data_IF_751203174234
#
_entry.id   IF_751203174234
#
_cell.length_a   1.000
_cell.length_b   1.000
_cell.length_c   1.000
_cell.angle_alpha   90.00
_cell.angle_beta   90.00
_cell.angle_gamma   90.00
#
_symmetry.space_group_name_H-M   'P 1'
#
loop_
_entity.id
_entity.type
_entity.pdbx_description
1 polymer ?
2 non-polymer ?
3 non-polymer ?
4 non-polymer ?
5 non-polymer ?
6 water ?
#
# COMPACT_ATOMS: atom_id res chain seq x y z
N UNK A 1 23.36 9.44 12.73
CA UNK A 1 22.08 9.12 12.01
C UNK A 1 22.35 8.88 10.51
N UNK A 2 21.56 7.99 9.91
CA UNK A 2 21.85 7.46 8.56
C UNK A 2 21.25 8.35 7.46
N UNK A 3 22.05 8.68 6.43
CA UNK A 3 21.52 9.54 5.36
C UNK A 3 20.40 8.88 4.54
N UNK A 4 20.46 7.55 4.42
CA UNK A 4 19.45 6.77 3.69
C UNK A 4 18.98 5.58 4.51
N UNK A 5 17.69 5.25 4.39
CA UNK A 5 17.08 4.08 5.02
C UNK A 5 16.18 3.31 4.03
N UNK A 6 16.41 2.00 3.92
CA UNK A 6 15.68 1.11 2.99
C UNK A 6 14.52 0.38 3.69
N UNK A 7 13.38 0.30 3.02
CA UNK A 7 12.21 -0.40 3.55
C UNK A 7 11.58 -1.38 2.55
N UNK A 8 10.98 -2.44 3.07
CA UNK A 8 10.22 -3.38 2.26
C UNK A 8 8.87 -3.65 2.92
N UNK A 9 7.83 -3.56 2.13
CA UNK A 9 6.53 -4.03 2.55
C UNK A 9 5.93 -5.11 1.65
N UNK A 10 5.13 -5.98 2.26
CA UNK A 10 4.34 -7.02 1.60
C UNK A 10 2.96 -7.02 2.21
N UNK A 11 1.94 -7.16 1.36
CA UNK A 11 0.58 -7.44 1.84
C UNK A 11 -0.18 -8.30 0.82
N UNK A 12 -1.11 -9.11 1.33
CA UNK A 12 -1.97 -9.97 0.53
C UNK A 12 -3.37 -9.96 1.12
N UNK A 13 -4.39 -9.90 0.25
CA UNK A 13 -5.79 -10.05 0.67
C UNK A 13 -6.51 -11.07 -0.18
N UNK A 14 -7.51 -11.71 0.42
CA UNK A 14 -8.46 -12.56 -0.30
C UNK A 14 -9.40 -11.74 -1.17
N UNK A 15 -9.64 -12.23 -2.38
CA UNK A 15 -10.63 -11.70 -3.26
C UNK A 15 -11.80 -12.67 -3.31
N UNK A 16 -13.00 -12.15 -3.07
CA UNK A 16 -14.21 -12.94 -3.13
C UNK A 16 -15.26 -12.18 -3.92
N UNK A 17 -16.29 -12.87 -4.44
CA UNK A 17 -17.31 -12.16 -5.26
C UNK A 17 -18.10 -11.06 -4.53
N UNK A 18 -18.33 -9.94 -5.20
CA UNK A 18 -19.23 -8.91 -4.68
C UNK A 18 -18.63 -7.92 -3.70
N UNK A 19 -17.32 -8.01 -3.45
CA UNK A 19 -16.64 -7.07 -2.56
C UNK A 19 -15.95 -5.91 -3.29
N UNK A 20 -15.61 -4.83 -2.54
CA UNK A 20 -14.86 -3.71 -3.10
C UNK A 20 -13.44 -4.06 -3.48
N UNK A 21 -13.03 -3.58 -4.65
CA UNK A 21 -11.63 -3.60 -5.07
C UNK A 21 -11.13 -2.16 -5.07
N UNK A 22 -10.41 -1.82 -4.01
CA UNK A 22 -9.84 -0.49 -3.81
C UNK A 22 -8.31 -0.63 -3.80
N UNK A 23 -7.64 0.07 -4.71
CA UNK A 23 -6.19 0.00 -4.84
C UNK A 23 -5.59 1.41 -4.80
N UNK A 24 -4.82 1.70 -3.75
CA UNK A 24 -4.21 3.02 -3.57
C UNK A 24 -5.24 4.13 -3.50
N UNK A 25 -6.37 3.81 -2.88
CA UNK A 25 -7.46 4.76 -2.67
C UNK A 25 -8.50 4.75 -3.75
N UNK A 26 -8.20 4.12 -4.89
CA UNK A 26 -9.02 4.19 -6.08
C UNK A 26 -9.91 2.94 -6.23
N UNK A 27 -11.20 3.18 -6.50
CA UNK A 27 -12.15 2.12 -6.76
C UNK A 27 -11.97 1.60 -8.17
N UNK A 28 -11.85 0.27 -8.29
CA UNK A 28 -11.73 -0.39 -9.59
C UNK A 28 -12.86 -1.42 -9.65
N UNK A 29 -13.78 -1.29 -10.61
CA UNK A 29 -14.83 -2.30 -10.71
C UNK A 29 -14.35 -3.69 -11.13
N UNK A 30 -14.95 -4.74 -10.56
CA UNK A 30 -14.52 -6.11 -10.83
C UNK A 30 -15.49 -7.10 -10.21
N UNK A 31 -15.65 -8.28 -10.81
CA UNK A 31 -16.50 -9.35 -10.27
C UNK A 31 -16.08 -9.86 -8.85
N UNK A 32 -14.87 -9.51 -8.39
CA UNK A 32 -14.36 -9.86 -7.06
C UNK A 32 -13.63 -8.69 -6.44
N UNK A 33 -13.59 -8.67 -5.12
CA UNK A 33 -12.84 -7.67 -4.39
C UNK A 33 -12.45 -8.18 -3.03
N UNK A 34 -11.83 -7.30 -2.24
CA UNK A 34 -11.20 -7.70 -0.99
C UNK A 34 -12.19 -7.92 0.14
N UNK A 35 -12.19 -9.14 0.66
CA UNK A 35 -12.91 -9.50 1.86
C UNK A 35 -11.94 -9.30 3.01
N UNK A 36 -12.10 -8.21 3.75
CA UNK A 36 -11.15 -7.90 4.83
C UNK A 36 -11.81 -7.08 5.92
N UNK A 37 -11.14 -6.95 7.06
CA UNK A 37 -11.61 -6.07 8.15
C UNK A 37 -11.22 -4.62 7.89
N UNK A 38 -10.07 -4.44 7.24
CA UNK A 38 -9.69 -3.17 6.63
C UNK A 38 -10.66 -2.75 5.49
N UNK A 39 -10.32 -1.67 4.77
CA UNK A 39 -10.89 -1.42 3.42
C UNK A 39 -10.22 -2.28 2.31
N UNK A 40 -9.22 -3.06 2.73
CA UNK A 40 -8.62 -4.11 1.91
C UNK A 40 -7.52 -3.64 0.99
N UNK A 41 -7.04 -2.41 1.22
CA UNK A 41 -6.19 -1.73 0.26
C UNK A 41 -4.77 -2.22 0.38
N UNK A 42 -4.47 -3.26 -0.38
CA UNK A 42 -3.22 -4.00 -0.27
C UNK A 42 -2.00 -3.08 -0.55
N UNK A 43 -2.17 -2.13 -1.48
CA UNK A 43 -1.09 -1.21 -1.88
C UNK A 43 -0.80 -0.18 -0.78
N UNK A 44 -1.86 0.38 -0.23
CA UNK A 44 -1.74 1.33 0.86
C UNK A 44 -1.17 0.68 2.10
N UNK A 45 -1.64 -0.51 2.47
CA UNK A 45 -1.09 -1.21 3.63
C UNK A 45 0.38 -1.56 3.47
N UNK A 46 0.82 -1.92 2.28
CA UNK A 46 2.20 -2.34 2.19
C UNK A 46 3.20 -1.18 2.02
N UNK A 47 2.74 -0.05 1.51
CA UNK A 47 3.48 1.22 1.55
C UNK A 47 3.68 1.69 2.98
N UNK A 48 2.62 1.62 3.79
CA UNK A 48 2.72 1.92 5.19
C UNK A 48 3.76 1.04 5.91
N UNK A 49 3.73 -0.27 5.63
CA UNK A 49 4.67 -1.21 6.27
C UNK A 49 6.13 -1.00 5.79
N UNK A 50 6.30 -0.53 4.55
CA UNK A 50 7.61 -0.21 4.00
C UNK A 50 8.22 1.03 4.72
N UNK A 51 7.42 2.08 4.89
CA UNK A 51 7.79 3.29 5.65
C UNK A 51 8.14 2.95 7.09
N UNK A 52 7.21 2.31 7.78
CA UNK A 52 7.42 1.88 9.16
C UNK A 52 8.68 1.03 9.30
N UNK A 53 8.89 0.15 8.33
CA UNK A 53 10.03 -0.74 8.38
C UNK A 53 11.38 -0.11 8.06
N UNK A 54 11.38 0.83 7.13
CA UNK A 54 12.56 1.65 6.83
C UNK A 54 13.03 2.41 8.07
N UNK A 55 12.08 2.89 8.88
CA UNK A 55 12.33 3.66 10.10
C UNK A 55 12.56 2.83 11.37
N UNK A 56 12.19 1.55 11.34
CA UNK A 56 12.40 0.66 12.48
C UNK A 56 11.33 0.80 13.54
N UNK A 57 10.17 1.26 13.12
CA UNK A 57 9.04 1.42 13.99
C UNK A 57 8.18 0.15 14.08
N UNK A 58 7.31 0.06 15.09
CA UNK A 58 6.38 -1.08 15.07
C UNK A 58 5.60 -1.14 13.74
N UNK A 59 5.08 -2.31 13.39
CA UNK A 59 4.46 -2.54 12.08
C UNK A 59 3.02 -2.09 12.11
N UNK A 60 2.34 -2.16 10.96
CA UNK A 60 0.97 -1.66 10.81
C UNK A 60 -0.01 -2.25 11.86
N UNK A 61 0.13 -3.53 12.18
CA UNK A 61 -0.71 -4.18 13.18
C UNK A 61 -0.41 -3.75 14.61
N UNK A 62 0.84 -3.38 14.86
CA UNK A 62 1.26 -2.94 16.18
C UNK A 62 0.85 -1.49 16.43
N UNK A 63 1.10 -0.62 15.46
CA UNK A 63 0.72 0.79 15.53
C UNK A 63 -0.80 1.00 15.45
N UNK A 64 -1.49 0.26 14.58
CA UNK A 64 -2.94 0.45 14.34
C UNK A 64 -3.75 -0.82 14.64
N UNK A 65 -3.73 -1.28 15.89
CA UNK A 65 -4.33 -2.58 16.23
C UNK A 65 -5.87 -2.67 16.25
N UNK A 66 -6.38 -3.90 16.31
CA UNK A 66 -7.82 -4.20 16.46
C UNK A 66 -8.23 -4.00 17.91
N UNK A 67 -8.65 -2.77 18.21
CA UNK A 67 -8.91 -2.28 19.57
C UNK A 67 -8.66 -0.78 19.54
N UNK A 68 -9.72 -0.01 19.81
CA UNK A 68 -9.70 1.44 19.64
C UNK A 68 -8.78 2.22 20.61
N UNK A 69 -7.71 2.83 20.07
CA UNK A 69 -7.69 4.27 20.27
C UNK A 69 -8.77 4.90 19.34
N UNK A 70 -8.61 4.72 18.02
CA UNK A 70 -9.45 5.41 17.02
C UNK A 70 -9.57 4.67 15.66
N UNK A 71 -9.19 3.39 15.59
CA UNK A 71 -9.09 2.71 14.29
C UNK A 71 -10.32 1.81 14.05
N UNK A 72 -10.10 0.65 13.42
CA UNK A 72 -11.11 -0.42 13.21
C UNK A 72 -11.78 -0.31 11.85
N UNK A 73 -12.31 0.88 11.56
CA UNK A 73 -12.89 1.18 10.25
C UNK A 73 -12.25 2.40 9.62
N UNK A 74 -10.98 2.65 9.93
CA UNK A 74 -10.22 3.72 9.28
C UNK A 74 -9.96 3.38 7.82
N UNK A 75 -10.22 4.34 6.94
CA UNK A 75 -9.74 4.29 5.57
C UNK A 75 -8.22 4.21 5.64
N UNK A 76 -7.63 3.53 4.66
CA UNK A 76 -6.19 3.29 4.66
C UNK A 76 -5.38 4.58 4.51
N UNK A 77 -6.01 5.61 3.98
CA UNK A 77 -5.47 6.96 4.00
C UNK A 77 -5.04 7.41 5.41
N UNK A 78 -5.85 7.09 6.42
CA UNK A 78 -5.51 7.40 7.82
C UNK A 78 -4.17 6.80 8.23
N UNK A 79 -3.90 5.56 7.79
CA UNK A 79 -2.63 4.89 8.11
C UNK A 79 -1.45 5.47 7.34
N UNK A 80 -1.67 5.85 6.08
CA UNK A 80 -0.64 6.54 5.27
C UNK A 80 -0.24 7.89 5.88
N UNK A 81 -1.22 8.68 6.33
CA UNK A 81 -0.94 9.99 6.91
C UNK A 81 -0.20 9.87 8.24
N UNK A 82 -0.62 8.94 9.10
CA UNK A 82 0.13 8.70 10.33
C UNK A 82 1.56 8.21 10.08
N UNK A 83 1.76 7.37 9.07
CA UNK A 83 3.10 6.91 8.75
C UNK A 83 4.01 8.03 8.26
N UNK A 84 3.52 8.92 7.39
CA UNK A 84 4.34 10.05 6.90
C UNK A 84 4.63 11.10 8.01
N UNK A 85 3.73 11.23 8.98
CA UNK A 85 3.97 12.07 10.15
C UNK A 85 5.11 11.53 11.01
N UNK A 86 5.10 10.21 11.25
CA UNK A 86 6.14 9.56 12.06
C UNK A 86 7.48 9.57 11.34
N UNK A 87 7.44 9.51 10.01
CA UNK A 87 8.63 9.57 9.19
C UNK A 87 9.23 10.96 9.32
N UNK A 88 8.38 11.96 9.15
CA UNK A 88 8.76 13.36 9.23
C UNK A 88 9.40 13.69 10.59
N UNK A 89 8.76 13.28 11.68
CA UNK A 89 9.30 13.54 13.02
C UNK A 89 10.59 12.79 13.32
N UNK A 90 10.87 11.73 12.57
CA UNK A 90 12.12 10.95 12.70
C UNK A 90 13.23 11.61 11.91
N UNK A 91 12.86 12.55 11.04
CA UNK A 91 13.80 13.34 10.28
C UNK A 91 14.04 12.83 8.89
N UNK A 92 13.02 12.19 8.29
CA UNK A 92 13.17 11.60 6.97
C UNK A 92 12.09 12.09 6.01
N UNK A 93 12.42 12.02 4.72
CA UNK A 93 11.48 12.21 3.65
C UNK A 93 11.63 11.05 2.65
N UNK A 94 10.70 10.96 1.70
CA UNK A 94 10.75 9.95 0.64
C UNK A 94 11.75 10.35 -0.42
N UNK A 95 12.72 9.46 -0.66
CA UNK A 95 13.57 9.54 -1.84
C UNK A 95 12.85 8.98 -3.04
N UNK A 96 12.55 7.68 -3.03
CA UNK A 96 11.60 7.13 -4.00
C UNK A 96 10.95 5.85 -3.53
N UNK A 97 9.87 5.50 -4.20
CA UNK A 97 9.00 4.39 -3.82
C UNK A 97 8.71 3.58 -5.08
N UNK A 98 8.89 2.27 -4.99
CA UNK A 98 8.53 1.38 -6.11
C UNK A 98 7.69 0.20 -5.58
N UNK A 99 6.42 0.20 -5.95
CA UNK A 99 5.45 -0.79 -5.57
C UNK A 99 5.14 -1.74 -6.75
N UNK A 100 4.98 -3.03 -6.44
CA UNK A 100 4.57 -4.04 -7.42
C UNK A 100 3.28 -4.70 -6.94
N UNK A 101 2.25 -4.57 -7.75
CA UNK A 101 0.97 -5.19 -7.48
C UNK A 101 0.85 -6.47 -8.26
N UNK A 102 0.45 -7.55 -7.59
CA UNK A 102 0.22 -8.84 -8.25
C UNK A 102 -1.28 -9.14 -8.25
N UNK A 103 -1.84 -9.20 -9.44
CA UNK A 103 -3.27 -9.24 -9.62
C UNK A 103 -3.54 -9.86 -10.98
N UNK A 104 -4.30 -10.95 -11.01
CA UNK A 104 -4.59 -11.62 -12.28
C UNK A 104 -5.48 -10.76 -13.22
N UNK A 105 -6.52 -10.17 -12.64
CA UNK A 105 -7.57 -9.42 -13.33
C UNK A 105 -8.13 -8.51 -12.26
N UNK A 106 -8.66 -7.34 -12.65
CA UNK A 106 -8.66 -6.81 -13.99
C UNK A 106 -7.33 -6.09 -14.25
N UNK A 107 -7.24 -5.50 -15.44
CA UNK A 107 -6.10 -4.72 -15.89
C UNK A 107 -6.00 -3.43 -15.10
N UNK A 108 -4.83 -3.19 -14.51
CA UNK A 108 -4.55 -1.98 -13.69
C UNK A 108 -4.03 -0.76 -14.50
N UNK A 109 -3.40 -1.01 -15.65
CA UNK A 109 -2.71 0.05 -16.40
C UNK A 109 -3.56 1.29 -16.73
N UNK A 110 -4.84 1.13 -17.14
CA UNK A 110 -5.68 2.30 -17.37
C UNK A 110 -5.93 3.19 -16.16
N UNK A 111 -5.78 2.64 -14.96
CA UNK A 111 -6.03 3.36 -13.73
C UNK A 111 -4.75 3.84 -13.08
N UNK A 112 -3.64 3.52 -13.71
CA UNK A 112 -2.34 3.67 -13.09
C UNK A 112 -1.97 5.08 -12.65
N UNK A 113 -2.15 6.06 -13.55
CA UNK A 113 -1.83 7.46 -13.24
C UNK A 113 -2.79 7.98 -12.21
N UNK A 114 -4.06 7.60 -12.29
CA UNK A 114 -4.99 7.94 -11.21
C UNK A 114 -4.51 7.39 -9.85
N UNK A 115 -3.98 6.16 -9.82
CA UNK A 115 -3.53 5.56 -8.55
C UNK A 115 -2.31 6.31 -8.05
N UNK A 116 -1.35 6.51 -8.94
CA UNK A 116 -0.09 7.17 -8.60
C UNK A 116 -0.34 8.57 -8.06
N UNK A 117 -1.23 9.35 -8.68
CA UNK A 117 -1.53 10.70 -8.19
C UNK A 117 -2.18 10.66 -6.80
N UNK A 118 -3.08 9.73 -6.57
CA UNK A 118 -3.69 9.66 -5.24
C UNK A 118 -2.69 9.22 -4.17
N UNK A 119 -1.90 8.20 -4.46
CA UNK A 119 -0.88 7.76 -3.53
C UNK A 119 0.15 8.90 -3.24
N UNK A 120 0.57 9.61 -4.29
CA UNK A 120 1.45 10.79 -4.17
C UNK A 120 0.84 11.91 -3.31
N UNK A 121 -0.44 12.21 -3.56
CA UNK A 121 -1.14 13.20 -2.76
C UNK A 121 -1.13 12.84 -1.28
N UNK A 122 -1.39 11.57 -0.97
CA UNK A 122 -1.45 11.13 0.43
C UNK A 122 -0.07 11.07 1.09
N UNK A 123 0.97 10.74 0.32
CA UNK A 123 2.34 10.70 0.86
C UNK A 123 2.96 12.12 1.02
N UNK A 124 2.43 13.08 0.26
CA UNK A 124 2.98 14.41 0.21
C UNK A 124 4.28 14.37 -0.57
N UNK A 125 4.31 13.55 -1.62
CA UNK A 125 5.50 13.41 -2.45
C UNK A 125 5.17 13.74 -3.90
N UNK A 126 6.19 13.98 -4.71
CA UNK A 126 5.96 14.27 -6.11
C UNK A 126 5.70 12.96 -6.86
N UNK A 127 4.73 12.93 -7.80
CA UNK A 127 4.48 11.70 -8.57
C UNK A 127 5.69 11.14 -9.33
N UNK A 128 6.68 12.00 -9.58
CA UNK A 128 7.88 11.57 -10.27
C UNK A 128 8.80 10.70 -9.41
N UNK A 129 8.51 10.57 -8.10
CA UNK A 129 9.27 9.68 -7.20
C UNK A 129 8.45 8.49 -6.58
N UNK A 130 7.17 8.42 -6.94
CA UNK A 130 6.25 7.38 -6.48
C UNK A 130 5.83 6.51 -7.67
N UNK A 131 6.22 5.23 -7.66
CA UNK A 131 5.91 4.33 -8.79
C UNK A 131 5.19 3.04 -8.38
N UNK A 132 4.37 2.55 -9.30
CA UNK A 132 3.56 1.36 -9.14
C UNK A 132 3.61 0.67 -10.49
N UNK A 133 3.78 -0.66 -10.46
CA UNK A 133 3.60 -1.51 -11.63
C UNK A 133 2.69 -2.69 -11.25
N UNK A 134 2.20 -3.43 -12.25
CA UNK A 134 1.35 -4.58 -11.99
C UNK A 134 1.78 -5.80 -12.77
N UNK A 135 1.47 -6.95 -12.20
CA UNK A 135 1.81 -8.20 -12.79
C UNK A 135 0.70 -9.22 -12.56
N UNK A 136 0.42 -10.09 -13.54
CA UNK A 136 -0.46 -11.24 -13.33
C UNK A 136 0.36 -12.31 -12.57
N UNK A 137 -0.28 -13.43 -12.27
CA UNK A 137 0.39 -14.54 -11.65
C UNK A 137 0.14 -15.79 -12.49
N UNK A 138 -0.01 -15.60 -13.80
CA UNK A 138 0.03 -16.70 -14.79
C UNK A 138 -0.92 -17.86 -14.49
N UNK A 139 -2.09 -17.53 -13.95
CA UNK A 139 -3.15 -18.49 -13.70
C UNK A 139 -2.81 -19.59 -12.68
N UNK A 140 -1.72 -19.44 -11.92
CA UNK A 140 -1.33 -20.43 -10.92
C UNK A 140 -1.46 -19.85 -9.50
N UNK A 141 -1.72 -20.75 -8.55
CA UNK A 141 -1.94 -20.46 -7.12
C UNK A 141 -3.13 -19.54 -6.93
N UNK A 142 -3.40 -19.09 -5.70
CA UNK A 142 -4.56 -18.24 -5.42
C UNK A 142 -4.54 -16.92 -6.20
N UNK A 143 -3.35 -16.35 -6.38
CA UNK A 143 -3.21 -15.07 -7.04
C UNK A 143 -3.58 -15.22 -8.49
N UNK A 144 -3.05 -16.26 -9.12
CA UNK A 144 -3.40 -16.59 -10.50
C UNK A 144 -4.86 -16.97 -10.71
N UNK A 145 -5.49 -17.58 -9.72
CA UNK A 145 -6.91 -17.95 -9.78
C UNK A 145 -7.82 -16.79 -9.39
N UNK A 146 -7.21 -15.60 -9.19
CA UNK A 146 -7.95 -14.40 -8.80
C UNK A 146 -8.69 -14.56 -7.45
N UNK A 147 -8.10 -15.37 -6.58
CA UNK A 147 -8.62 -15.60 -5.24
C UNK A 147 -7.92 -14.75 -4.22
N UNK A 148 -6.97 -13.95 -4.68
CA UNK A 148 -6.24 -13.01 -3.86
C UNK A 148 -5.54 -11.94 -4.71
N UNK A 149 -5.08 -10.92 -4.01
CA UNK A 149 -4.27 -9.83 -4.55
C UNK A 149 -3.13 -9.52 -3.56
N UNK A 150 -1.93 -9.29 -4.08
CA UNK A 150 -0.76 -9.02 -3.26
C UNK A 150 -0.07 -7.76 -3.75
N UNK A 151 0.72 -7.14 -2.87
CA UNK A 151 1.57 -5.98 -3.21
C UNK A 151 2.89 -6.09 -2.49
N UNK A 152 3.96 -5.79 -3.21
CA UNK A 152 5.27 -5.51 -2.62
C UNK A 152 5.58 -4.03 -2.80
N UNK A 153 6.25 -3.42 -1.81
CA UNK A 153 6.83 -2.07 -1.94
C UNK A 153 8.28 -2.10 -1.45
N UNK A 154 9.21 -1.64 -2.28
CA UNK A 154 10.52 -1.18 -1.79
C UNK A 154 10.57 0.37 -1.79
N UNK A 155 11.04 0.94 -0.68
CA UNK A 155 11.18 2.38 -0.50
C UNK A 155 12.62 2.74 -0.06
N UNK A 156 13.09 3.89 -0.55
CA UNK A 156 14.37 4.50 -0.08
C UNK A 156 14.02 5.85 0.56
N UNK A 157 14.23 5.95 1.87
CA UNK A 157 14.02 7.20 2.62
C UNK A 157 15.31 8.02 2.70
N UNK A 158 15.16 9.34 2.63
CA UNK A 158 16.26 10.31 2.77
C UNK A 158 16.14 11.14 4.04
N UNK A 159 17.26 11.30 4.73
CA UNK A 159 17.37 12.25 5.86
C UNK A 159 17.08 13.65 5.33
N UNK A 160 16.22 14.39 6.03
CA UNK A 160 15.89 15.78 5.63
C UNK A 160 17.16 16.66 5.56
X LIG B 1 -3.81 -5.37 4.28
X LIG C 1 2.47 -17.89 -3.80
X LIG C 1 3.70 -17.98 -4.69
X LIG C 1 2.86 -18.20 -2.37
X LIG C 1 1.89 -16.49 -3.87
X LIG C 1 1.45 -18.89 -4.28
X LIG D 1 -6.70 -13.80 -16.93
X LIG E 1 -3.30 -10.18 9.60
X LIG E 1 -2.19 -9.57 8.87
X LIG E 1 -1.49 -10.49 7.92
X LIG E 1 -2.77 -8.33 8.21
X LIG E 1 -1.22 -9.18 10.07
X LIG E 1 -1.68 -8.22 11.01
X LIG E 1 -0.62 -7.97 12.05
X LIG E 1 -0.42 -9.12 12.88
X LIG E 1 0.73 -7.65 11.46
X LIG E 1 0.82 -6.30 10.97
X LIG E 1 1.63 -8.00 12.64
X LIG E 1 1.59 -6.95 13.62
X LIG E 1 0.95 -9.23 13.26
X LIG E 1 1.40 -10.59 12.91
X LIG E 1 2.19 -11.28 13.83
X LIG E 1 2.58 -12.56 13.60
X LIG E 1 2.25 -13.18 12.44
X LIG E 1 1.49 -12.52 11.49
X LIG E 1 1.05 -11.23 11.76
X LIG E 1 2.51 -10.73 14.89
X LIG E 1 2.66 -14.44 12.24
#
# INVERSE_FOLDING_TARGET
TLPFRIGHGFDLHRLEPGYPLIIGGIVIPHDRGCEAHSDGDVLLHCVVDAILGALGLPDIGQIFPDSDPKWKGAASSVFIKEAVRLMDEAGYEIGNLDATLILQRPKISPHKETIRSNLSKLLGADPSVVNLKAKTHEKVDSLGENRSIAAHTVILLMKK
ZN ZN
PO4 P O1 O2 O3 O4
CL CL
C5P O3P P O1P O2P O5' C5' C4' O4' C3' O3' C2' O2' C1' N1 C2 N3 C4 C5 C6 O2 N4
#
